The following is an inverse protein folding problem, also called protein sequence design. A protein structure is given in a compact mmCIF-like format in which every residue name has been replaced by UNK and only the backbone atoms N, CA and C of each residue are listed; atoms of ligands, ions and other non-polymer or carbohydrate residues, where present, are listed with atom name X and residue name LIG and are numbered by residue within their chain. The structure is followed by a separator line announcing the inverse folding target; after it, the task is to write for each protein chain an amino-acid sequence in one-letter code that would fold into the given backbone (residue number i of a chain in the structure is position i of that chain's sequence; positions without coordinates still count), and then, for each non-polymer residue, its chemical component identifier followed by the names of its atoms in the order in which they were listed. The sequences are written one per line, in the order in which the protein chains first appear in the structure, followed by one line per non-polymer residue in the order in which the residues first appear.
data_IF_323131473493
#
_entry.id   IF_323131473493
#
_cell.length_a   1.000
_cell.length_b   1.000
_cell.length_c   1.000
_cell.angle_alpha   90.00
_cell.angle_beta   90.00
_cell.angle_gamma   90.00
#
_symmetry.space_group_name_H-M   'P 1'
#
loop_
_entity.id
_entity.type
_entity.pdbx_description
1 polymer ?
#
# COMPACT_ATOMS: atom_id res chain seq x y z
N UNK A 1 28.13 5.64 -2.22
CA UNK A 1 26.18 5.61 -2.19
C UNK A 1 25.55 5.80 -3.44
N UNK A 2 26.61 6.27 -4.27
CA UNK A 2 25.31 6.25 -6.00
C UNK A 2 25.37 4.97 -6.48
N UNK A 3 26.89 4.69 -6.12
CA UNK A 3 26.27 3.02 -6.48
C UNK A 3 24.85 2.18 -5.66
N UNK A 4 24.31 2.29 -4.28
CA UNK A 4 23.65 1.90 -3.48
C UNK A 4 22.46 1.96 -3.81
N UNK A 5 21.74 3.34 -4.82
CA UNK A 5 20.80 3.97 -5.37
C UNK A 5 20.77 4.05 -6.37
N UNK A 6 21.82 3.02 -7.35
CA UNK A 6 21.36 2.97 -8.77
C UNK A 6 21.85 4.08 -9.36
N UNK A 7 22.84 5.20 -9.50
CA UNK A 7 22.95 6.54 -9.93
C UNK A 7 24.25 6.76 -10.07
N UNK A 8 25.41 5.61 -10.16
CA UNK A 8 26.45 5.90 -10.85
C UNK A 8 27.14 6.35 -11.80
N UNK A 9 26.41 6.29 -12.71
CA UNK A 9 26.04 7.10 -14.16
C UNK A 9 25.87 8.91 -14.14
N UNK A 10 25.15 8.99 -13.09
CA UNK A 10 24.74 10.49 -13.00
C UNK A 10 25.52 11.44 -11.54
N UNK A 11 26.90 11.01 -11.64
CA UNK A 11 27.69 11.61 -10.45
C UNK A 11 27.92 12.40 -11.20
N UNK A 12 27.84 12.99 -12.01
CA UNK A 12 28.55 14.48 -12.67
C UNK A 12 27.04 15.38 -12.83
N UNK A 13 25.97 14.85 -12.59
CA UNK A 13 24.48 15.13 -13.49
C UNK A 13 24.28 16.36 -11.76
N UNK A 14 23.56 17.66 -12.48
CA UNK A 14 22.95 18.32 -11.96
C UNK A 14 21.60 18.29 -11.35
N UNK A 15 21.06 18.59 -10.29
CA UNK A 15 19.59 18.10 -9.75
C UNK A 15 18.52 18.69 -10.88
N UNK A 16 18.61 19.46 -11.76
CA UNK A 16 17.57 20.10 -12.70
C UNK A 16 17.75 19.01 -14.43
N UNK A 17 18.97 18.39 -14.34
CA UNK A 17 19.15 16.86 -15.20
C UNK A 17 18.50 15.86 -14.66
N UNK A 18 17.77 15.65 -13.61
CA UNK A 18 17.50 14.38 -12.76
C UNK A 18 16.03 14.20 -12.98
N UNK A 19 15.73 13.38 -12.89
CA UNK A 19 14.20 12.72 -12.87
C UNK A 19 13.33 12.59 -11.65
N UNK A 20 12.39 12.79 -11.42
CA UNK A 20 11.57 12.66 -9.77
C UNK A 20 12.01 11.54 -9.12
N UNK A 21 12.13 10.28 -9.77
CA UNK A 21 12.66 8.96 -8.92
C UNK A 21 14.61 9.27 -8.78
N UNK A 22 14.80 9.85 -9.43
CA UNK A 22 16.62 9.77 -9.43
C UNK A 22 16.90 11.23 -8.29
N UNK A 23 16.07 11.90 -8.68
CA UNK A 23 15.84 13.25 -7.18
C UNK A 23 15.72 12.67 -6.01
N UNK A 24 14.70 11.49 -5.79
CA UNK A 24 14.28 11.23 -4.54
C UNK A 24 15.05 10.38 -4.44
N UNK A 25 15.92 8.97 -5.36
CA UNK A 25 17.09 8.23 -4.84
C UNK A 25 18.25 9.23 -4.36
N UNK A 26 18.58 10.48 -5.00
CA UNK A 26 19.61 11.51 -4.48
C UNK A 26 19.38 11.90 -3.08
N UNK A 27 18.14 12.11 -2.40
CA UNK A 27 18.14 12.53 -1.15
C UNK A 27 17.98 11.42 -0.43
N UNK A 28 17.79 10.46 -0.81
CA UNK A 28 17.90 8.70 0.02
C UNK A 28 19.57 8.30 0.32
N UNK A 29 20.31 8.87 -0.97
CA UNK A 29 21.73 8.91 -1.04
C UNK A 29 22.38 9.70 -0.11
N UNK A 30 22.25 10.87 -0.22
CA UNK A 30 22.55 11.97 1.29
C UNK A 30 21.92 12.00 2.55
N UNK A 31 20.91 11.10 2.62
CA UNK A 31 19.98 10.58 4.08
C UNK A 31 21.18 9.84 4.76
N UNK A 32 21.30 8.56 3.92
CA UNK A 32 22.10 7.69 3.99
C UNK A 32 24.38 8.04 4.49
N UNK A 33 24.38 9.32 3.91
CA UNK A 33 26.29 10.02 4.28
C UNK A 33 26.28 10.20 5.40
N UNK A 34 25.27 10.54 6.45
CA UNK A 34 25.79 10.54 7.69
C UNK A 34 25.40 9.16 8.53
N UNK A 35 25.63 8.26 8.03
CA UNK A 35 25.55 6.59 8.11
C UNK A 35 24.14 6.90 9.84
N UNK A 36 23.23 6.75 9.30
CA UNK A 36 22.25 7.10 10.19
C UNK A 36 21.67 5.49 10.65
N UNK A 37 21.11 5.49 11.56
CA UNK A 37 20.36 4.46 12.12
C UNK A 37 18.77 3.86 12.15
N UNK A 38 18.44 5.36 11.93
CA UNK A 38 17.08 5.51 11.89
C UNK A 38 16.76 6.30 10.41
N UNK A 39 16.06 6.10 9.46
CA UNK A 39 15.99 7.06 7.98
C UNK A 39 14.76 7.21 8.22
N UNK A 40 13.85 8.84 8.46
CA UNK A 40 12.83 9.38 7.94
C UNK A 40 12.27 9.46 6.25
N UNK A 41 11.23 8.74 6.58
CA UNK A 41 11.11 9.29 4.77
C UNK A 41 9.70 9.57 5.28
N UNK A 42 9.58 11.07 4.73
CA UNK A 42 8.37 11.94 4.85
C UNK A 42 7.57 12.14 3.29
N UNK A 43 6.91 11.68 2.78
CA UNK A 43 5.66 11.52 1.47
C UNK A 43 6.41 11.09 0.76
N UNK A 44 7.78 10.19 1.00
CA UNK A 44 9.15 9.99 -0.43
C UNK A 44 8.20 9.80 -2.13
N UNK A 45 7.36 9.21 -2.17
CA UNK A 45 6.54 8.80 -3.05
C UNK A 45 5.20 9.44 -3.26
N UNK A 46 4.96 10.28 -2.85
CA UNK A 46 3.63 11.36 -3.33
C UNK A 46 3.37 11.42 -4.56
N UNK A 47 4.80 12.23 -5.27
CA UNK A 47 4.56 13.13 -6.48
C UNK A 47 5.56 11.65 -7.76
N UNK A 48 5.71 11.07 -7.21
CA UNK A 48 5.70 9.68 -7.91
C UNK A 48 5.10 9.34 -8.74
N UNK A 49 4.76 8.61 -10.01
CA UNK A 49 4.36 7.48 -10.63
C UNK A 49 4.47 6.28 -10.28
N UNK A 50 3.36 5.19 -10.15
CA UNK A 50 3.00 4.03 -9.57
C UNK A 50 4.90 2.91 -9.42
N UNK A 51 5.02 3.28 -11.34
CA UNK A 51 5.85 1.67 -11.07
C UNK A 51 7.56 2.98 -11.25
N UNK A 52 7.94 4.20 -10.49
CA UNK A 52 8.68 4.68 -9.64
C UNK A 52 8.51 5.04 -8.52
N UNK A 53 7.24 4.63 -7.51
CA UNK A 53 7.00 4.91 -6.56
C UNK A 53 7.24 2.98 -5.84
N UNK A 54 7.40 2.06 -6.77
CA UNK A 54 7.43 0.74 -6.63
C UNK A 54 9.35 0.61 -6.33
N UNK A 55 9.76 1.18 -7.50
CA UNK A 55 11.13 0.99 -7.48
C UNK A 55 11.73 1.59 -6.16
N UNK A 56 11.51 2.64 -5.69
CA UNK A 56 11.87 3.28 -4.52
C UNK A 56 11.44 2.35 -3.50
N UNK A 57 10.37 2.17 -3.10
CA UNK A 57 10.19 0.88 -2.48
C UNK A 57 11.53 -0.06 -1.93
N UNK A 58 11.22 -0.72 -3.04
CA UNK A 58 12.33 -1.91 -3.52
C UNK A 58 13.84 -1.53 -2.75
N UNK A 59 14.32 0.04 -3.49
CA UNK A 59 15.27 0.51 -2.73
C UNK A 59 15.67 0.54 -1.11
N UNK A 60 14.70 1.15 -0.89
CA UNK A 60 14.27 1.28 0.64
C UNK A 60 14.13 0.14 1.41
N UNK A 61 14.00 -1.61 1.11
CA UNK A 61 14.03 -2.44 1.72
C UNK A 61 15.41 -3.05 1.39
N UNK A 62 15.73 -3.02 0.53
CA UNK A 62 17.21 -3.20 0.20
C UNK A 62 18.15 -2.72 1.20
N UNK A 63 18.27 -1.32 1.14
CA UNK A 63 18.72 -0.57 1.90
C UNK A 63 18.79 -1.15 3.46
N UNK A 64 17.15 -1.30 4.24
CA UNK A 64 16.90 -1.53 5.04
C UNK A 64 17.67 -2.93 5.30
N UNK A 65 17.49 -4.35 4.85
CA UNK A 65 18.23 -5.39 4.74
C UNK A 65 19.79 -5.28 4.85
N UNK A 66 20.52 -4.35 4.03
CA UNK A 66 21.81 -4.78 4.06
C UNK A 66 22.47 -4.14 5.22
N UNK A 67 21.91 -2.81 5.37
CA UNK A 67 22.39 -1.78 6.64
C UNK A 67 21.87 -1.88 8.13
N UNK A 68 20.66 -2.68 8.47
CA UNK A 68 20.07 -2.88 9.69
C UNK A 68 19.06 -1.25 10.11
N UNK A 69 19.21 -0.78 9.61
CA UNK A 69 18.62 0.50 9.59
C UNK A 69 17.11 0.86 9.99
N UNK A 70 16.57 1.26 10.50
CA UNK A 70 15.41 1.54 11.00
C UNK A 70 14.54 2.49 10.08
N UNK A 71 13.62 2.55 9.33
CA UNK A 71 13.00 3.03 8.26
C UNK A 71 11.15 3.36 8.69
N UNK A 72 11.42 4.45 9.09
CA UNK A 72 10.27 5.51 9.21
C UNK A 72 8.99 5.99 8.27
N UNK A 73 8.70 5.73 7.64
CA UNK A 73 7.61 6.09 6.63
C UNK A 73 6.29 7.17 6.71
N UNK A 74 6.10 8.59 6.49
CA UNK A 74 5.19 8.97 6.69
C UNK A 74 4.52 8.92 5.43
N UNK A 75 3.07 8.04 5.49
CA UNK A 75 2.56 8.19 3.78
C UNK A 75 0.92 8.35 4.28
N UNK A 76 -0.12 8.87 3.73
CA UNK A 76 -1.25 8.73 3.53
C UNK A 76 -1.78 7.53 2.92
N UNK A 77 -0.92 6.83 2.03
CA UNK A 77 -1.15 5.15 0.74
C UNK A 77 -1.22 4.21 1.81
N UNK A 78 -2.26 3.66 1.94
CA UNK A 78 -2.48 2.45 2.61
C UNK A 78 -1.66 0.80 1.77
N UNK A 79 -1.59 0.99 0.21
CA UNK A 79 -0.67 1.03 -0.47
C UNK A 79 0.61 0.78 0.02
N UNK A 80 1.01 1.76 0.16
CA UNK A 80 2.87 1.58 0.58
C UNK A 80 2.86 1.02 1.70
N UNK A 81 2.20 1.39 2.80
CA UNK A 81 2.16 1.02 4.07
C UNK A 81 1.99 -0.59 3.95
N UNK A 82 0.97 -1.35 3.04
CA UNK A 82 0.93 -2.80 3.17
C UNK A 82 2.71 -3.40 2.29
N UNK A 83 2.75 -2.48 1.33
CA UNK A 83 3.70 -3.02 0.93
C UNK A 83 5.35 -3.05 1.20
N UNK A 84 5.21 -2.22 2.42
CA UNK A 84 7.09 -2.09 2.81
C UNK A 84 6.86 -2.04 4.29
N UNK A 85 5.65 -1.93 5.25
CA UNK A 85 5.55 -1.70 6.82
C UNK A 85 5.42 -3.24 7.14
N UNK A 86 5.51 -3.29 8.20
CA UNK A 86 5.52 -4.34 8.84
C UNK A 86 4.67 -3.80 10.24
N UNK A 87 5.16 -2.99 10.47
CA UNK A 87 4.23 -2.45 11.77
C UNK A 87 3.46 -0.96 10.94
N UNK A 88 2.69 0.09 11.88
CA UNK A 88 1.78 1.30 11.32
C UNK A 88 1.31 1.74 12.64
N UNK A 89 1.42 3.18 12.35
CA UNK A 89 0.97 3.76 13.86
C UNK A 89 0.48 4.93 12.91
N UNK A 90 -1.27 5.08 13.34
CA UNK A 90 -2.58 6.13 12.72
C UNK A 90 -2.90 7.22 13.60
N UNK A 91 -2.24 8.28 12.79
CA UNK A 91 -2.26 8.98 13.40
C UNK A 91 -3.62 10.11 13.48
N UNK A 92 -4.16 10.69 14.18
CA UNK A 92 -5.48 11.87 13.62
C UNK A 92 -5.16 13.23 14.67
N UNK A 93 -5.19 14.21 14.13
CA UNK A 93 -4.76 15.25 15.07
C UNK A 93 -3.95 15.22 15.88
N UNK A 94 -2.85 14.88 15.43
CA UNK A 94 -1.56 15.09 16.51
C UNK A 94 -1.13 13.74 17.25
N UNK A 95 -2.16 13.03 17.40
CA UNK A 95 -2.19 11.97 18.30
C UNK A 95 -2.14 10.59 17.66
N UNK A 96 -1.42 9.77 18.22
CA UNK A 96 -1.56 8.06 17.53
C UNK A 96 -2.62 7.36 18.06
N UNK A 97 -4.21 7.35 17.30
CA UNK A 97 -5.04 6.66 17.61
C UNK A 97 -5.08 5.07 17.38
N UNK A 98 -4.39 4.41 16.96
CA UNK A 98 -4.16 2.89 16.50
C UNK A 98 -2.46 2.87 16.04
N UNK A 99 -2.00 1.72 16.98
CA UNK A 99 -0.88 1.31 16.65
C UNK A 99 -1.12 -0.39 16.41
N UNK A 100 0.29 -0.89 15.75
CA UNK A 100 -0.30 -2.50 15.57
C UNK A 100 0.86 -3.18 14.35
N UNK A 101 0.46 -4.55 14.25
CA UNK A 101 1.03 -4.96 13.01
C UNK A 101 -0.04 -4.61 11.58
N UNK A 102 0.51 -4.58 10.47
CA UNK A 102 -0.35 -4.32 9.28
C UNK A 102 -0.94 -4.66 9.02
N UNK A 103 -1.11 -6.28 9.44
CA UNK A 103 -1.80 -7.45 8.72
C UNK A 103 -3.05 -7.24 9.76
N UNK A 104 -2.91 -6.66 11.12
CA UNK A 104 -3.87 -6.60 12.01
C UNK A 104 -5.10 -5.69 12.07
N UNK A 105 -4.34 -4.85 11.69
CA UNK A 105 -4.84 -3.03 11.48
C UNK A 105 -5.72 -3.25 9.95
N UNK A 106 -4.72 -3.71 8.89
CA UNK A 106 -6.12 -3.96 7.72
C UNK A 106 -6.83 -4.87 8.00
N UNK A 107 -7.11 -5.84 8.60
CA UNK A 107 -7.75 -6.81 8.55
C UNK A 107 -9.15 -6.42 9.74
N UNK A 108 -8.68 -6.11 11.03
CA UNK A 108 -9.23 -5.74 12.30
C UNK A 108 -9.04 -4.06 12.70
N UNK A 109 -9.35 -2.58 11.73
CA UNK A 109 -9.18 -1.79 12.30
C UNK A 109 -10.29 -1.53 13.39
N UNK A 110 -10.11 -0.85 14.39
CA UNK A 110 -10.54 -0.60 15.51
C UNK A 110 -11.26 0.85 15.55
N UNK A 111 -10.38 1.82 14.80
CA UNK A 111 -10.46 3.72 15.40
C UNK A 111 -11.36 3.75 13.76
N UNK A 112 -11.84 4.67 13.91
CA UNK A 112 -12.63 5.64 12.74
C UNK A 112 -12.02 5.53 11.68
N UNK A 113 -10.80 6.62 11.56
CA UNK A 113 -9.73 6.82 10.89
C UNK A 113 -9.04 5.69 10.36
N UNK A 114 -8.65 4.60 11.03
CA UNK A 114 -8.16 3.13 10.37
C UNK A 114 -9.34 2.70 9.39
N UNK A 115 -10.14 2.63 9.67
CA UNK A 115 -11.39 2.01 8.67
C UNK A 115 -11.23 3.14 7.54
N UNK A 116 -11.59 4.99 7.91
CA UNK A 116 -11.56 5.59 6.54
C UNK A 116 -10.12 5.59 5.73
N UNK A 117 -9.29 5.48 6.29
CA UNK A 117 -7.86 5.14 5.41
C UNK A 117 -7.55 3.60 4.50
N UNK A 118 -8.25 2.79 5.20
CA UNK A 118 -8.48 1.49 4.57
C UNK A 118 -9.43 1.41 3.26
N UNK A 119 -10.97 1.70 3.42
CA UNK A 119 -11.41 1.86 2.83
C UNK A 119 -11.23 3.22 1.53
N UNK A 120 -10.86 4.05 1.72
CA UNK A 120 -10.36 5.15 0.51
C UNK A 120 -9.34 3.98 -0.21
N UNK A 121 -8.44 3.47 0.47
CA UNK A 121 -7.03 2.58 -0.53
C UNK A 121 -8.24 1.64 -1.36
N UNK A 122 -9.14 0.66 -0.28
CA UNK A 122 -9.82 -0.42 -1.59
C UNK A 122 -10.06 0.09 -2.56
N UNK A 123 -10.84 1.55 -2.84
CA UNK A 123 -11.51 2.38 -3.37
C UNK A 123 -13.08 1.87 -2.98
N UNK A 124 -13.43 1.90 -2.11
CA UNK A 124 -14.62 1.64 -1.59
C UNK A 124 -15.46 3.28 -2.10
N UNK A 125 -14.85 3.55 -1.89
CA UNK A 125 -15.37 5.45 -1.92
C UNK A 125 -16.37 6.02 -3.11
N UNK A 126 -15.65 4.80 -4.46
CA UNK A 126 -16.11 5.87 -5.66
C UNK A 126 -17.39 5.69 -5.94
N UNK A 127 -18.58 6.14 -5.06
CA UNK A 127 -19.94 5.55 -4.96
C UNK A 127 -20.65 7.04 -4.43
N UNK A 128 -20.08 8.11 -4.40
CA UNK A 128 -20.85 9.56 -3.93
C UNK A 128 -20.66 10.48 -5.21
N UNK A 129 -20.17 10.30 -6.09
CA UNK A 129 -20.05 11.46 -7.32
C UNK A 129 -20.38 10.83 -9.20
N UNK A 130 -20.52 9.99 -9.04
CA UNK A 130 -20.80 9.05 -10.33
C UNK A 130 -22.29 8.22 -10.55
N UNK A 131 -22.88 8.35 -10.84
CA UNK A 131 -24.31 7.19 -10.98
C UNK A 131 -23.85 6.41 -12.10
N UNK A 132 -22.97 5.46 -11.38
CA UNK A 132 -23.13 4.21 -11.97
C UNK A 132 -24.59 3.48 -12.06
N UNK A 133 -24.80 3.44 -13.44
CA UNK A 133 -26.21 2.58 -13.78
C UNK A 133 -26.20 1.21 -12.58
N UNK A 134 -27.13 1.57 -11.38
CA UNK A 134 -26.80 0.35 -10.32
C UNK A 134 -27.73 -0.66 -10.86
N UNK A 135 -27.18 -1.73 -11.07
CA UNK A 135 -28.21 -2.69 -11.85
C UNK A 135 -29.33 -2.65 -10.24
N UNK A 136 -30.98 -2.38 -10.90
CA UNK A 136 -31.54 -2.67 -9.90
C UNK A 136 -32.06 -3.79 -8.70
N UNK A 137 -31.35 -4.51 -8.01
CA UNK A 137 -31.65 -5.33 -7.26
C UNK A 137 -33.08 -5.20 -6.55
N UNK A 138 -34.07 -6.18 -7.12
CA UNK A 138 -35.26 -5.75 -6.45
C UNK A 138 -35.47 -6.48 -4.94
N UNK A 139 -34.47 -7.54 -5.16
CA UNK A 139 -33.93 -8.44 -3.79
C UNK A 139 -33.04 -9.42 -3.90
N UNK A 140 -32.41 -9.16 -2.66
CA UNK A 140 -31.03 -9.96 -2.47
C UNK A 140 -30.41 -9.44 -1.73
N UNK A 141 -29.67 -9.92 -0.78
CA UNK A 141 -28.22 -9.29 0.11
C UNK A 141 -27.24 -9.35 -0.30
N UNK A 142 -26.30 -7.78 -0.53
CA UNK A 142 -25.14 -7.55 -0.76
C UNK A 142 -24.07 -8.49 0.35
N UNK A 143 -23.48 -9.60 -0.40
CA UNK A 143 -22.14 -9.84 0.56
C UNK A 143 -20.99 -9.48 0.02
N UNK A 144 -19.85 -9.06 1.02
CA UNK A 144 -18.61 -8.77 0.69
C UNK A 144 -17.95 -10.22 1.05
N UNK A 145 -17.01 -10.72 0.21
CA UNK A 145 -16.34 -12.45 0.58
C UNK A 145 -14.95 -11.50 0.09
N UNK A 146 -14.04 -11.72 1.00
CA UNK A 146 -12.58 -11.61 1.41
C UNK A 146 -11.75 -12.73 1.23
N UNK A 147 -11.10 -13.07 0.47
CA UNK A 147 -9.81 -14.31 0.43
C UNK A 147 -8.62 -14.14 0.95
N UNK A 148 -8.26 -14.10 1.67
CA UNK A 148 -7.17 -14.72 1.96
C UNK A 148 -6.32 -15.59 2.21
N UNK A 149 -4.77 -15.22 1.63
CA UNK A 149 -3.72 -16.39 1.55
C UNK A 149 -4.20 -17.82 0.75
N UNK A 150 -4.26 -18.92 1.71
CA UNK A 150 -4.63 -20.21 1.30
C UNK A 150 -5.83 -20.18 0.36
N UNK A 151 -6.94 -19.54 0.71
CA UNK A 151 -8.63 -19.87 0.51
C UNK A 151 -8.82 -19.18 -0.66
N UNK A 152 -7.94 -18.03 -1.08
CA UNK A 152 -8.17 -17.83 -2.60
C UNK A 152 -8.44 -18.66 -3.44
N UNK A 153 -7.81 -19.95 -3.35
CA UNK A 153 -7.75 -21.34 -4.23
C UNK A 153 -8.93 -21.87 -4.28
N UNK A 154 -10.02 -21.96 -3.25
CA UNK A 154 -11.06 -22.70 -2.91
C UNK A 154 -12.90 -22.10 -4.22
N UNK A 155 -12.82 -23.01 -4.97
CA UNK A 155 -14.51 -22.54 -5.14
C UNK A 155 -15.05 -22.69 -4.13
N UNK A 156 -15.33 -20.88 -3.33
CA UNK A 156 -15.96 -20.60 -2.41
C UNK A 156 -17.19 -20.22 -3.42
N UNK A 157 -17.32 -19.54 -4.45
CA UNK A 157 -18.57 -19.01 -5.40
C UNK A 157 -19.06 -20.29 -5.73
N UNK A 158 -18.17 -21.46 -6.63
CA UNK A 158 -19.13 -22.59 -7.30
C UNK A 158 -19.80 -23.42 -5.93
N UNK A 159 -19.17 -23.55 -4.62
CA UNK A 159 -19.25 -24.24 -3.20
C UNK A 159 -20.71 -23.37 -2.79
N UNK A 160 -21.17 -22.25 -2.60
CA UNK A 160 -21.93 -21.41 -2.06
C UNK A 160 -23.41 -21.88 -3.18
N UNK A 161 -23.07 -21.51 -4.48
CA UNK A 161 -23.77 -21.84 -5.67
C UNK A 161 -24.67 -23.32 -5.29
N UNK A 162 -23.88 -23.99 -4.94
CA UNK A 162 -24.24 -25.60 -5.00
C UNK A 162 -25.15 -25.99 -3.59
N UNK A 163 -24.72 -24.98 -2.70
CA UNK A 163 -25.48 -25.58 -1.38
C UNK A 163 -26.72 -24.49 -1.24
N UNK A 164 -26.51 -23.66 -1.62
CA UNK A 164 -27.91 -22.87 -0.75
C UNK A 164 -29.19 -22.65 -2.43
N UNK A 165 -28.36 -22.88 -3.35
CA UNK A 165 -29.41 -23.06 -4.93
C UNK A 165 -29.83 -22.07 -5.35
N UNK A 166 -28.92 -20.66 -5.25
CA UNK A 166 -29.40 -19.69 -5.41
C UNK A 166 -28.69 -18.80 -6.21
N UNK A 167 -29.00 -18.33 -7.43
CA UNK A 167 -28.07 -17.63 -8.17
C UNK A 167 -27.01 -16.21 -7.59
N UNK A 168 -26.08 -16.10 -8.11
CA UNK A 168 -25.02 -15.36 -7.51
C UNK A 168 -24.67 -14.36 -8.73
N UNK A 169 -24.67 -13.04 -8.05
CA UNK A 169 -23.81 -12.65 -9.53
C UNK A 169 -22.85 -11.48 -9.04
N UNK A 170 -21.60 -11.33 -9.37
CA UNK A 170 -20.37 -10.78 -8.96
C UNK A 170 -20.91 -9.48 -9.44
N UNK A 171 -20.57 -8.53 -8.35
CA UNK A 171 -21.11 -6.69 -8.80
C UNK A 171 -19.69 -6.67 -8.63
N UNK A 172 -18.23 -7.22 -8.14
CA UNK A 172 -17.02 -6.27 -8.53
C UNK A 172 -16.33 -7.35 -7.84
N UNK A 173 -15.07 -7.81 -8.86
CA UNK A 173 -13.98 -8.54 -8.17
C UNK A 173 -12.68 -7.61 -8.44
N UNK A 174 -12.34 -7.41 -7.35
CA UNK A 174 -10.72 -6.79 -7.05
C UNK A 174 -9.58 -8.21 -7.05
N UNK A 175 -8.53 -8.25 -7.87
CA UNK A 175 -7.13 -9.29 -7.06
C UNK A 175 -6.05 -8.35 -7.02
N UNK A 176 -6.29 -8.56 -5.85
CA UNK A 176 -4.86 -7.69 -4.94
C UNK A 176 -3.75 -8.84 -4.71
N UNK A 177 -2.61 -9.01 -5.58
CA UNK A 177 -1.44 -9.66 -5.29
C UNK A 177 -1.57 -9.87 -4.16
N UNK A 178 -1.55 -10.60 -3.47
CA UNK A 178 -1.07 -10.93 -2.27
C UNK A 178 0.10 -12.17 -2.31
N UNK A 179 1.48 -11.58 -2.60
CA UNK A 179 2.83 -12.06 -2.45
C UNK A 179 3.21 -13.46 -2.60
N UNK A 180 3.32 -13.42 -3.92
CA UNK A 180 3.98 -14.71 -4.73
C UNK A 180 5.19 -14.91 -3.66
N UNK A 181 5.54 -16.13 -3.22
CA UNK A 181 7.11 -16.81 -2.72
C UNK A 181 7.09 -16.75 -4.17
#
# INVERSE_FOLDING_TARGET
LLEIVGLTDKAAAYPAQLSGGQKQRVAIARALASDPKILLCDEATSALDPQTTYSILELLKDINARFGITIVIITHQMSVVREICRRVAIMNEGEVVEEGLVSEICSHPRSEVAKELIRKDTGADVEDGQKAVQPVIKSGEKIRIVFTANSAFEPVIANLILTFHEPVNILKADTNNVGGG
#
